data_IF_568419534097
#
_entry.id   IF_568419534097
#
_cell.length_a   1.000
_cell.length_b   1.000
_cell.length_c   1.000
_cell.angle_alpha   90.00
_cell.angle_beta   90.00
_cell.angle_gamma   90.00
#
_symmetry.space_group_name_H-M   'P 1'
#
loop_
_entity.id
_entity.type
_entity.pdbx_description
1 polymer ?
#
# COMPACT_ATOMS: atom_id res chain seq x y z
N UNK A 1 -1.30 0.10 16.72
CA UNK A 1 -0.09 -1.09 16.02
C UNK A 1 0.73 -1.45 16.95
N UNK A 2 1.11 -3.00 16.92
CA UNK A 2 2.00 -3.49 17.51
C UNK A 2 3.47 -3.09 16.64
N UNK A 3 4.53 -3.56 16.71
CA UNK A 3 5.57 -3.71 16.87
C UNK A 3 6.35 -4.45 16.88
N UNK A 4 7.16 -5.04 15.71
CA UNK A 4 8.05 -6.25 16.23
C UNK A 4 9.01 -6.20 15.14
N UNK A 5 10.50 -6.92 15.52
CA UNK A 5 11.74 -6.51 15.20
C UNK A 5 11.99 -7.33 14.39
N UNK A 6 12.68 -7.18 13.08
CA UNK A 6 12.80 -8.31 12.22
C UNK A 6 12.95 -9.68 12.82
N UNK A 7 13.92 -9.52 14.17
CA UNK A 7 14.56 -10.74 14.27
C UNK A 7 13.03 -11.40 15.34
N UNK A 8 12.43 -11.04 15.91
CA UNK A 8 11.32 -11.00 16.77
C UNK A 8 10.59 -11.83 15.69
N UNK A 9 9.99 -10.80 14.76
CA UNK A 9 8.99 -11.43 13.79
C UNK A 9 9.84 -13.45 13.31
N UNK A 10 11.07 -12.87 12.74
CA UNK A 10 11.65 -14.31 12.82
C UNK A 10 11.60 -15.24 13.36
N UNK A 11 12.41 -14.93 14.96
CA UNK A 11 11.67 -16.24 16.04
C UNK A 11 10.49 -16.32 16.16
N UNK A 12 9.48 -15.58 15.97
CA UNK A 12 7.89 -16.19 17.10
C UNK A 12 7.23 -15.79 15.81
N UNK A 13 7.69 -16.69 14.76
CA UNK A 13 6.87 -16.30 13.36
C UNK A 13 5.16 -16.69 13.14
N UNK A 14 4.72 -17.37 14.09
CA UNK A 14 3.40 -17.86 14.64
C UNK A 14 3.21 -16.83 15.59
N UNK A 15 3.57 -16.80 15.89
CA UNK A 15 2.83 -15.68 16.84
C UNK A 15 2.90 -14.34 16.41
N UNK A 16 3.81 -13.89 15.55
CA UNK A 16 3.51 -12.82 14.46
C UNK A 16 2.63 -13.01 13.70
N UNK A 17 2.35 -13.83 13.09
CA UNK A 17 1.42 -14.27 11.82
C UNK A 17 -0.27 -14.24 12.78
N UNK A 18 -0.12 -14.74 13.82
CA UNK A 18 -1.47 -14.02 14.73
C UNK A 18 -1.72 -13.12 15.08
N UNK A 19 -0.65 -12.17 15.28
CA UNK A 19 -0.83 -10.62 15.34
C UNK A 19 -1.72 -10.08 14.66
N UNK A 20 -0.67 -10.27 13.21
CA UNK A 20 -1.27 -9.91 11.50
C UNK A 20 -2.63 -9.86 11.89
N UNK A 21 -2.79 -11.33 11.72
CA UNK A 21 -4.62 -11.44 11.48
C UNK A 21 -5.64 -10.07 12.29
N UNK A 22 -4.75 -9.64 13.31
CA UNK A 22 -5.49 -8.91 14.30
C UNK A 22 -5.53 -7.36 13.70
N UNK A 23 -4.79 -7.16 13.50
CA UNK A 23 -4.01 -6.13 13.15
C UNK A 23 -3.14 -5.54 12.35
N UNK A 24 -2.38 -4.17 11.94
CA UNK A 24 -1.14 -4.67 11.36
C UNK A 24 -0.20 -4.36 12.25
N UNK A 25 1.06 -4.87 11.73
CA UNK A 25 2.24 -4.59 12.35
C UNK A 25 3.22 -4.37 11.64
N UNK A 26 3.58 -3.21 12.57
CA UNK A 26 5.40 -2.60 12.18
C UNK A 26 6.70 -3.64 12.53
N UNK A 27 7.32 -3.40 11.21
CA UNK A 27 8.31 -4.51 10.96
C UNK A 27 10.00 -3.25 11.44
N UNK A 28 10.23 -3.77 12.54
CA UNK A 28 12.00 -2.87 12.52
C UNK A 28 12.95 -2.92 11.88
N UNK A 29 13.83 -2.84 11.71
CA UNK A 29 15.29 -3.10 11.75
C UNK A 29 15.83 -2.14 11.74
N UNK A 30 17.20 -2.24 12.47
CA UNK A 30 17.96 -1.30 12.85
C UNK A 30 17.43 0.21 13.29
N UNK A 31 16.55 -0.01 13.77
CA UNK A 31 16.20 1.26 14.41
C UNK A 31 14.93 1.95 13.85
N UNK A 32 14.51 1.20 12.54
CA UNK A 32 13.79 2.05 11.45
C UNK A 32 12.97 1.30 10.60
N UNK A 33 11.53 1.27 10.39
CA UNK A 33 10.08 0.60 10.07
C UNK A 33 10.66 0.65 8.95
N UNK A 34 11.17 -1.41 8.33
CA UNK A 34 11.40 -1.52 7.15
C UNK A 34 9.86 -1.96 6.23
N UNK A 35 8.84 -1.96 7.34
CA UNK A 35 7.43 -2.41 6.64
C UNK A 35 6.57 -2.36 7.42
N UNK A 36 5.26 -3.08 7.17
CA UNK A 36 3.82 -3.18 7.85
C UNK A 36 3.67 -4.36 7.05
N UNK A 37 3.39 -5.14 8.00
CA UNK A 37 2.65 -6.56 7.70
C UNK A 37 1.01 -6.19 8.06
N UNK A 38 -0.04 -6.67 7.01
CA UNK A 38 -1.45 -6.86 7.02
C UNK A 38 -1.67 -7.78 6.54
N UNK A 39 -2.58 -8.27 7.32
CA UNK A 39 -4.07 -10.03 6.58
C UNK A 39 -4.04 -9.68 5.40
N UNK A 40 -4.10 -10.74 4.69
CA UNK A 40 -4.51 -10.83 3.51
C UNK A 40 -6.15 -9.98 3.11
N UNK A 41 -6.93 -10.32 3.95
CA UNK A 41 -7.92 -9.33 4.61
C UNK A 41 -7.73 -7.87 4.52
N UNK A 42 -7.10 -7.90 5.12
CA UNK A 42 -7.07 -5.73 5.19
C UNK A 42 -6.00 -5.59 3.90
N UNK A 43 -5.34 -6.31 3.18
CA UNK A 43 -4.73 -6.08 2.09
C UNK A 43 -5.37 -5.47 1.26
N UNK A 44 -6.00 -6.72 1.07
CA UNK A 44 -7.66 -6.41 -0.10
C UNK A 44 -8.34 -5.33 -0.23
N UNK A 45 -8.79 -4.62 1.32
CA UNK A 45 -9.77 -3.77 1.90
C UNK A 45 -8.71 -2.39 0.92
N UNK A 46 -7.45 -2.85 1.46
CA UNK A 46 -6.77 -1.06 0.86
C UNK A 46 -6.73 -1.36 -0.62
N UNK A 47 -6.38 -2.05 -0.89
CA UNK A 47 -5.79 -1.97 -2.47
C UNK A 47 -7.44 -1.64 -3.23
N UNK A 48 -8.53 -2.09 -3.07
CA UNK A 48 -9.92 -2.01 -3.15
C UNK A 48 -10.30 -0.41 -3.24
N UNK A 49 -9.71 0.06 -1.97
CA UNK A 49 -10.41 2.02 -1.45
C UNK A 49 -8.79 2.42 -2.17
N UNK A 50 -7.60 2.19 -2.27
CA UNK A 50 -6.84 2.61 -3.43
C UNK A 50 -6.83 3.06 -4.67
N UNK A 51 -7.48 1.74 -5.44
CA UNK A 51 -7.90 1.94 -6.99
C UNK A 51 -9.27 2.59 -7.05
N UNK A 52 -9.87 2.70 -6.34
CA UNK A 52 -11.26 3.93 -6.33
C UNK A 52 -10.50 4.80 -6.19
N UNK A 53 -9.98 5.33 -5.35
CA UNK A 53 -9.47 6.59 -4.82
C UNK A 53 -8.40 6.88 -6.16
N UNK A 54 -7.37 6.08 -6.76
CA UNK A 54 -6.95 6.43 -7.70
C UNK A 54 -7.63 7.12 -9.17
N UNK A 55 -8.42 6.03 -9.32
CA UNK A 55 -9.50 6.04 -10.65
C UNK A 55 -10.57 7.83 -10.24
N UNK A 56 -11.23 7.93 -8.89
CA UNK A 56 -11.32 9.12 -8.84
C UNK A 56 -10.32 10.52 -9.39
N UNK A 57 -8.96 10.26 -8.49
CA UNK A 57 -7.55 10.96 -9.00
C UNK A 57 -7.46 11.23 -10.13
N UNK A 58 -7.79 9.95 -11.08
CA UNK A 58 -7.64 9.86 -12.58
C UNK A 58 -8.44 10.41 -13.12
N UNK A 59 -9.76 10.20 -12.80
CA UNK A 59 -10.95 11.44 -13.72
C UNK A 59 -10.78 12.92 -13.37
N UNK A 60 -10.10 13.44 -12.21
CA UNK A 60 -10.11 14.80 -12.33
C UNK A 60 -9.26 15.23 -12.64
N UNK A 61 -8.08 14.59 -12.59
CA UNK A 61 -6.84 14.53 -13.47
C UNK A 61 -7.13 14.60 -14.88
N UNK A 62 -7.81 14.03 -15.20
CA UNK A 62 -8.58 14.13 -16.56
C UNK A 62 -9.19 15.54 -17.14
N UNK A 63 -10.05 15.42 -16.49
CA UNK A 63 -10.48 16.86 -16.58
C UNK A 63 -9.86 17.77 -16.69
N UNK A 64 -8.82 18.01 -15.76
CA UNK A 64 -7.74 19.38 -15.66
C UNK A 64 -6.81 19.01 -17.11
N UNK A 65 -6.60 17.65 -17.25
CA UNK A 65 -5.41 17.75 -18.36
C UNK A 65 -6.02 17.66 -19.59
N UNK A 66 -7.66 17.57 -20.09
CA UNK A 66 -8.20 17.80 -21.12
C UNK A 66 -7.89 19.56 -21.37
N UNK A 67 -7.77 19.99 -20.33
CA UNK A 67 -7.88 21.72 -20.57
C UNK A 67 -6.39 21.54 -20.57
N UNK A 68 -5.48 21.07 -20.24
CA UNK A 68 -3.81 21.53 -19.98
C UNK A 68 -3.13 20.61 -21.36
N UNK A 69 -3.73 19.94 -21.85
CA UNK A 69 -3.64 19.21 -23.07
C UNK A 69 -2.75 17.51 -23.03
N UNK A 70 -3.18 17.31 -21.71
CA UNK A 70 -2.70 15.47 -21.39
C UNK A 70 -3.32 15.06 -21.54
N UNK A 71 -3.85 13.48 -22.40
CA UNK A 71 -4.39 12.48 -22.09
C UNK A 71 -4.62 11.42 -20.99
N UNK A 72 -5.44 10.66 -20.68
CA UNK A 72 -6.00 9.60 -19.73
C UNK A 72 -4.59 8.39 -20.12
N UNK A 73 -4.28 8.44 -21.64
CA UNK A 73 -3.86 7.53 -22.14
C UNK A 73 -1.83 7.85 -21.86
N UNK A 74 -1.89 9.13 -21.63
CA UNK A 74 -0.16 9.35 -21.11
C UNK A 74 -0.23 9.06 -19.80
N UNK A 75 -1.20 9.66 -18.89
CA UNK A 75 -0.91 9.11 -17.28
C UNK A 75 -0.90 7.91 -17.11
N UNK A 76 -1.72 6.89 -17.88
CA UNK A 76 -1.86 5.76 -17.89
C UNK A 76 0.06 5.15 -18.23
N UNK A 77 0.46 5.68 -18.91
CA UNK A 77 1.59 5.01 -19.80
C UNK A 77 2.91 5.61 -18.63
N UNK A 78 2.67 6.80 -17.66
CA UNK A 78 3.34 7.59 -16.34
C UNK A 78 3.75 6.57 -15.73
N UNK A 79 2.06 6.06 -15.06
CA UNK A 79 1.88 5.22 -14.28
C UNK A 79 2.89 3.77 -14.14
N UNK A 80 2.60 2.92 -15.57
CA UNK A 80 2.66 1.97 -16.04
C UNK A 80 4.25 1.75 -16.12
N UNK A 81 4.98 2.75 -16.43
CA UNK A 81 6.43 3.27 -16.60
C UNK A 81 6.74 2.98 -14.46
N UNK A 82 5.87 3.46 -13.87
CA UNK A 82 6.27 3.50 -12.13
C UNK A 82 6.75 1.96 -12.20
N UNK A 83 6.08 0.71 -12.13
CA UNK A 83 5.69 -0.41 -11.83
C UNK A 83 6.94 -1.90 -12.14
#
# INVERSE_FOLDING_TARGET
MQTYTANEAKTRFGEFLDRVQREPVRVMRHDRVVGVMVSAEDYEAMRVFYADRLRQTMRESAEYAATAGLTEEKLAELLADES
#
